data_IF_113131228438
#
_entry.id   IF_113131228438
#
_cell.length_a   1.000
_cell.length_b   1.000
_cell.length_c   1.000
_cell.angle_alpha   90.00
_cell.angle_beta   90.00
_cell.angle_gamma   90.00
#
_symmetry.space_group_name_H-M   'P 1'
#
loop_
_entity.id
_entity.type
_entity.pdbx_description
1 polymer ?
#
# COMPACT_ATOMS: atom_id res chain seq x y z
N UNK A 1 -6.11 13.58 4.67
CA UNK A 1 -6.94 12.14 4.02
C UNK A 1 -8.29 11.59 4.18
N UNK A 2 -9.47 11.13 3.99
CA UNK A 2 -10.86 10.67 5.04
C UNK A 2 -10.26 9.16 4.73
N UNK A 3 -10.56 8.59 6.12
CA UNK A 3 -10.68 7.09 6.22
C UNK A 3 -11.80 6.85 5.31
N UNK A 4 -11.96 5.41 4.56
CA UNK A 4 -12.97 5.09 3.85
C UNK A 4 -12.93 3.93 4.75
N UNK A 5 -14.69 3.86 4.83
CA UNK A 5 -14.96 2.57 5.73
C UNK A 5 -15.06 1.28 4.90
N UNK A 6 -14.92 0.00 5.74
CA UNK A 6 -14.96 -1.22 4.61
C UNK A 6 -16.20 -2.07 4.01
N UNK A 7 -17.66 -1.04 4.82
CA UNK A 7 -19.09 -0.91 3.76
C UNK A 7 -18.86 -0.49 2.20
N UNK A 8 -17.71 0.61 2.32
CA UNK A 8 -17.43 1.51 0.75
C UNK A 8 -16.35 0.52 0.46
N UNK A 9 -15.52 0.13 0.74
CA UNK A 9 -14.68 -0.30 0.09
C UNK A 9 -13.89 -1.96 0.98
N UNK A 10 -13.84 -2.28 -0.05
CA UNK A 10 -13.16 -3.80 0.71
C UNK A 10 -12.15 -4.38 -0.12
N UNK A 11 -11.90 -5.43 0.59
CA UNK A 11 -11.26 -6.68 -1.07
C UNK A 11 -11.77 -8.16 -0.67
N UNK A 12 -11.56 -8.72 -1.96
CA UNK A 12 -11.65 -10.24 -1.67
C UNK A 12 -10.55 -10.81 -2.18
N UNK A 13 -9.83 -11.64 -1.59
CA UNK A 13 -9.12 -13.24 -1.37
C UNK A 13 -9.11 -13.42 -2.63
N UNK A 14 -8.51 -13.68 -3.26
CA UNK A 14 -8.79 -13.94 -4.86
C UNK A 14 -7.59 -15.82 -4.59
N UNK A 15 -8.66 -16.80 -4.70
CA UNK A 15 -7.81 -18.18 -4.22
C UNK A 15 -7.09 -18.63 -5.49
N UNK A 16 -5.59 -18.40 -5.58
CA UNK A 16 -4.85 -19.83 -6.51
C UNK A 16 -4.44 -20.80 -6.14
N UNK A 17 -4.65 -21.60 -7.54
CA UNK A 17 -3.96 -23.39 -7.39
C UNK A 17 -2.93 -23.21 -6.79
N UNK A 18 -1.91 -22.80 -6.79
CA UNK A 18 -0.66 -22.56 -6.60
C UNK A 18 -0.36 -21.84 -5.11
N UNK A 19 0.14 -22.76 -4.11
CA UNK A 19 0.16 -22.37 -3.09
C UNK A 19 1.46 -21.28 -3.25
N UNK A 20 2.19 -21.62 -4.01
CA UNK A 20 3.62 -20.87 -3.97
C UNK A 20 3.71 -19.42 -4.56
N UNK A 21 2.20 -18.80 -4.91
CA UNK A 21 1.97 -17.76 -5.52
C UNK A 21 1.88 -16.96 -4.91
N UNK A 22 2.28 -15.50 -5.26
CA UNK A 22 2.29 -14.57 -4.08
C UNK A 22 0.53 -14.33 -4.23
N UNK A 23 0.19 -13.87 -2.67
CA UNK A 23 -1.48 -13.38 -2.46
C UNK A 23 -1.94 -12.62 -3.29
N UNK A 24 -3.10 -12.24 -3.93
CA UNK A 24 -3.75 -11.48 -4.39
C UNK A 24 -5.71 -11.09 -4.07
N UNK A 25 -5.99 -10.20 -3.91
CA UNK A 25 -7.46 -9.63 -3.43
C UNK A 25 -8.10 -9.09 -4.68
N UNK A 26 -9.30 -9.18 -4.91
CA UNK A 26 -10.17 -8.08 -5.64
C UNK A 26 -10.40 -6.81 -5.05
N UNK A 27 -10.84 -6.23 -5.93
CA UNK A 27 -10.71 -4.86 -4.57
C UNK A 27 -12.46 -4.64 -4.62
N UNK A 28 -13.38 -4.35 -3.77
CA UNK A 28 -14.97 -4.53 -3.88
C UNK A 28 -15.50 -2.89 -3.58
N UNK A 29 -16.08 -2.56 -4.71
CA UNK A 29 -16.73 -1.32 -3.86
C UNK A 29 -18.19 -1.68 -3.44
N UNK A 30 -18.46 -1.19 -2.52
CA UNK A 30 -19.94 -1.39 -1.59
C UNK A 30 -20.44 -2.88 -2.13
N UNK A 31 -19.51 -3.65 -1.83
CA UNK A 31 -19.35 -5.45 -1.91
C UNK A 31 -19.42 -5.99 -3.26
N UNK A 32 -19.33 -5.15 -4.56
CA UNK A 32 -19.33 -5.24 -5.99
C UNK A 32 -18.28 -5.74 -6.54
N UNK A 33 -17.59 -6.72 -7.43
CA UNK A 33 -16.15 -6.86 -7.39
C UNK A 33 -16.19 -5.59 -8.99
N UNK A 34 -14.79 -5.13 -8.46
CA UNK A 34 -14.48 -4.43 -9.46
C UNK A 34 -13.61 -4.57 -10.96
N UNK A 35 -13.08 -5.88 -10.82
CA UNK A 35 -12.21 -6.47 -11.71
C UNK A 35 -10.94 -5.99 -11.50
N UNK A 36 -10.37 -5.01 -10.48
CA UNK A 36 -9.16 -4.67 -10.16
C UNK A 36 -8.29 -5.49 -9.09
N UNK A 37 -7.47 -6.38 -9.38
CA UNK A 37 -6.60 -6.99 -8.95
C UNK A 37 -5.33 -6.39 -8.63
N UNK A 38 -5.05 -7.14 -7.09
CA UNK A 38 -3.84 -6.33 -6.49
C UNK A 38 -3.29 -7.43 -5.81
N UNK A 39 -1.93 -7.01 -5.22
CA UNK A 39 -0.95 -7.99 -4.05
C UNK A 39 -1.89 -7.66 -3.23
N UNK A 40 -1.82 -9.28 -2.33
CA UNK A 40 -2.35 -8.82 -1.15
C UNK A 40 -3.52 -9.66 -0.91
N UNK A 41 -3.49 -10.56 0.60
CA UNK A 41 -4.73 -11.14 0.85
C UNK A 41 -5.37 -10.19 1.73
N UNK A 42 -5.49 -9.50 2.64
CA UNK A 42 -6.20 -8.52 3.60
C UNK A 42 -6.02 -6.92 3.79
N UNK A 43 -7.15 -6.29 3.74
CA UNK A 43 -6.96 -5.01 3.44
C UNK A 43 -6.83 -4.68 5.09
N UNK A 44 -5.50 -3.79 5.35
CA UNK A 44 -5.33 -3.40 6.55
C UNK A 44 -6.45 -1.62 6.67
N UNK A 45 -6.50 -1.08 5.64
CA UNK A 45 -7.06 0.31 5.81
C UNK A 45 -7.02 1.02 4.02
N UNK A 46 -7.95 1.97 3.91
CA UNK A 46 -8.24 2.10 2.89
C UNK A 46 -8.50 3.83 3.39
N UNK A 47 -8.10 4.65 2.20
CA UNK A 47 -7.83 6.26 2.20
C UNK A 47 -8.48 6.59 0.78
N UNK A 48 -9.24 8.19 1.27
CA UNK A 48 -9.50 8.60 -0.06
C UNK A 48 -8.53 10.48 0.04
N UNK A 49 -8.20 10.32 -1.24
CA UNK A 49 -8.17 12.17 -1.28
C UNK A 49 -8.23 12.66 -2.38
N UNK A 50 -9.10 13.42 -2.62
CA UNK A 50 -9.88 13.75 -3.52
C UNK A 50 -10.51 12.61 -4.43
N UNK A 51 -10.34 12.41 -5.80
CA UNK A 51 -11.04 11.10 -6.58
C UNK A 51 -9.97 9.99 -6.52
N UNK A 52 -8.88 9.95 -5.69
CA UNK A 52 -7.84 8.91 -5.74
C UNK A 52 -8.17 8.41 -4.20
N UNK A 53 -8.32 6.58 -4.61
CA UNK A 53 -7.88 5.67 -3.57
C UNK A 53 -6.58 5.20 -3.09
N UNK A 54 -6.25 5.45 -1.56
CA UNK A 54 -5.22 4.74 -1.18
C UNK A 54 -5.58 3.60 -0.47
N UNK A 55 -5.03 2.31 -0.69
CA UNK A 55 -5.09 0.82 -0.21
C UNK A 55 -3.53 0.55 0.27
N UNK A 56 -3.71 0.24 1.36
CA UNK A 56 -2.91 -0.56 2.44
C UNK A 56 -3.48 -2.26 2.90
N UNK A 57 -2.54 -3.39 1.99
CA UNK A 57 -2.90 -4.67 1.96
C UNK A 57 -1.79 -5.56 2.56
N UNK A 58 -2.37 -6.57 3.48
CA UNK A 58 -0.92 -7.29 3.95
C UNK A 58 -1.34 -8.48 3.05
N UNK A 59 -0.12 -9.00 2.89
CA UNK A 59 -0.65 -11.05 2.75
C UNK A 59 -0.77 -11.91 3.61
N UNK A 60 -0.97 -11.66 4.56
CA UNK A 60 -1.62 -12.74 5.81
C UNK A 60 -0.55 -13.90 5.88
N UNK A 61 0.33 -13.60 5.81
CA UNK A 61 1.53 -14.51 5.80
C UNK A 61 2.44 -14.27 7.29
N UNK A 62 2.33 -16.18 7.91
CA UNK A 62 3.40 -15.39 9.37
C UNK A 62 4.39 -15.74 9.08
N UNK A 63 4.99 -14.67 9.67
CA UNK A 63 6.86 -14.28 9.83
C UNK A 63 6.77 -13.33 8.65
N UNK A 64 6.44 -13.15 7.35
CA UNK A 64 6.84 -12.26 6.78
C UNK A 64 5.59 -11.40 6.51
N UNK A 65 5.88 -9.51 6.25
CA UNK A 65 5.32 -8.86 6.86
C UNK A 65 5.40 -7.77 5.60
N UNK A 66 5.17 -8.32 4.43
CA UNK A 66 5.16 -7.61 3.60
C UNK A 66 3.48 -5.86 3.70
N UNK A 67 3.40 -4.98 3.64
CA UNK A 67 2.66 -4.07 3.13
C UNK A 67 2.56 -3.63 1.34
N UNK A 68 1.76 -3.49 0.97
CA UNK A 68 1.35 -3.39 -0.69
C UNK A 68 0.50 -1.89 -0.17
N UNK A 69 1.25 -1.10 -0.65
CA UNK A 69 0.18 0.44 -0.88
C UNK A 69 -0.20 0.74 -2.08
N UNK A 70 -1.88 0.62 -2.57
CA UNK A 70 -2.29 0.61 -3.98
C UNK A 70 -2.71 1.97 -3.98
N UNK A 71 -2.60 2.87 -5.29
CA UNK A 71 -3.29 4.14 -5.44
C UNK A 71 -3.95 4.04 -6.63
N UNK A 72 -5.53 3.86 -6.38
CA UNK A 72 -6.48 3.53 -7.37
C UNK A 72 -7.09 4.94 -7.62
N UNK A 73 -7.62 5.29 -9.83
CA UNK A 73 -8.45 6.32 -9.53
C UNK A 73 -9.64 6.26 -9.40
N UNK A 74 -10.96 7.15 -9.30
CA UNK A 74 -12.40 7.08 -9.01
C UNK A 74 -13.12 5.86 -9.79
N UNK A 75 -12.81 5.33 -10.49
CA UNK A 75 -12.96 4.05 -11.55
C UNK A 75 -12.06 2.85 -10.99
N UNK A 76 -11.65 2.74 -9.92
CA UNK A 76 -10.62 1.61 -8.89
C UNK A 76 -9.62 1.15 -10.17
N UNK A 77 -8.94 1.85 -11.10
CA UNK A 77 -7.96 1.25 -12.31
C UNK A 77 -6.45 1.59 -11.05
N UNK A 78 -5.85 0.77 -11.10
CA UNK A 78 -4.78 0.79 -10.81
C UNK A 78 -4.00 2.19 -11.19
N UNK A 79 -3.41 3.12 -10.64
CA UNK A 79 -2.23 4.13 -10.89
C UNK A 79 -0.96 4.03 -10.47
N UNK A 80 -0.76 3.62 -9.37
CA UNK A 80 0.41 3.22 -8.94
C UNK A 80 0.60 1.91 -7.46
N UNK A 81 1.76 1.64 -7.35
CA UNK A 81 2.23 0.43 -6.01
C UNK A 81 3.42 0.62 -6.33
N UNK A 82 3.52 0.27 -4.66
CA UNK A 82 4.84 -0.01 -4.11
C UNK A 82 4.61 -1.17 -3.19
N UNK A 83 5.25 -1.48 -2.20
CA UNK A 83 5.55 -2.84 -1.02
C UNK A 83 6.48 -2.18 -0.23
N UNK A 84 6.26 -2.39 1.18
CA UNK A 84 6.72 -1.69 2.06
C UNK A 84 7.20 -3.13 2.87
N UNK A 85 8.77 -3.72 3.16
CA UNK A 85 8.63 -4.75 3.73
C UNK A 85 9.76 -5.56 3.64
N UNK A 86 10.45 -6.65 4.16
CA UNK A 86 11.86 -7.02 4.49
C UNK A 86 12.13 -8.54 5.10
N UNK A 87 12.64 -9.19 4.65
CA UNK A 87 12.89 -10.24 4.77
C UNK A 87 13.47 -10.40 6.45
N UNK A 88 12.24 -11.32 7.44
CA UNK A 88 12.67 -11.32 8.60
C UNK A 88 11.65 -10.68 9.56
N UNK A 89 11.44 -9.38 8.90
CA UNK A 89 10.74 -8.22 9.12
C UNK A 89 9.13 -8.58 9.80
N UNK A 90 9.20 -8.34 11.36
CA UNK A 90 7.85 -8.47 11.96
C UNK A 90 7.00 -6.86 11.55
N UNK A 91 5.80 -6.73 11.49
CA UNK A 91 5.14 -5.49 12.16
C UNK A 91 3.85 -5.41 12.01
N UNK A 92 3.52 -4.63 12.53
CA UNK A 92 1.89 -4.47 12.64
C UNK A 92 1.01 -2.72 12.26
N UNK A 93 0.23 -2.78 11.03
CA UNK A 93 -0.11 -1.66 10.55
C UNK A 93 -0.84 -1.17 11.70
N UNK A 94 -0.58 0.25 11.88
CA UNK A 94 -0.78 1.16 12.66
C UNK A 94 -1.30 2.64 12.09
N UNK A 95 -2.22 3.19 12.02
CA UNK A 95 -2.42 4.76 11.47
C UNK A 95 -2.15 5.75 12.33
N UNK A 96 -1.84 6.42 12.05
CA UNK A 96 -0.94 8.02 13.10
C UNK A 96 -2.05 9.00 12.47
N UNK A 97 -2.10 10.29 13.18
CA UNK A 97 -2.26 11.44 12.75
C UNK A 97 -1.57 11.92 11.72
N UNK A 98 -2.25 12.74 10.49
CA UNK A 98 -1.75 13.37 9.67
C UNK A 98 -2.25 15.09 9.56
N UNK A 99 -1.32 15.89 10.12
CA UNK A 99 -1.97 17.14 9.43
C UNK A 99 -1.60 17.39 7.87
N UNK A 100 -1.84 16.94 7.21
CA UNK A 100 -1.52 16.90 5.55
C UNK A 100 -2.90 16.28 4.92
N UNK A 101 -3.63 17.04 4.03
CA UNK A 101 -4.53 16.66 4.10
C UNK A 101 -4.53 15.50 2.64
N UNK A 102 -2.99 15.38 2.13
CA UNK A 102 -2.84 14.57 0.40
C UNK A 102 -1.80 13.46 1.07
N UNK A 103 -1.49 13.79 2.83
CA UNK A 103 -0.34 12.42 3.23
C UNK A 103 -1.15 11.55 4.32
N UNK A 104 -0.94 10.13 4.24
CA UNK A 104 -1.34 9.25 4.74
C UNK A 104 -0.11 8.52 5.70
N UNK A 105 -0.13 8.88 6.91
CA UNK A 105 1.08 8.49 8.46
C UNK A 105 0.36 7.44 8.82
N UNK A 106 1.50 6.04 9.02
CA UNK A 106 1.31 5.31 9.76
C UNK A 106 2.52 4.33 10.23
N UNK A 107 2.59 3.46 11.15
CA UNK A 107 3.81 2.60 11.53
C UNK A 107 3.50 1.33 11.13
N UNK A 108 4.45 0.61 10.94
CA UNK A 108 4.29 -0.89 10.35
C UNK A 108 5.47 -2.02 10.92
N UNK A 109 6.90 -1.72 10.83
CA UNK A 109 8.16 -2.46 11.02
C UNK A 109 8.89 -1.27 11.27
N UNK A 110 9.68 -1.99 12.26
CA UNK A 110 10.57 -1.23 12.84
C UNK A 110 10.67 -0.10 13.75
N UNK A 111 9.60 0.13 14.38
CA UNK A 111 8.96 1.40 15.14
C UNK A 111 8.94 2.90 14.07
N UNK A 112 8.97 2.47 12.96
CA UNK A 112 9.62 3.56 12.00
C UNK A 112 8.36 4.46 11.87
N UNK A 113 8.31 6.07 11.42
CA UNK A 113 6.58 6.36 11.56
C UNK A 113 7.09 6.70 9.88
N UNK A 114 5.92 5.76 8.85
CA UNK A 114 5.83 5.69 7.53
C UNK A 114 5.23 7.08 7.01
N UNK A 115 5.11 7.57 6.09
CA UNK A 115 4.27 8.37 5.31
C UNK A 115 4.13 7.86 3.72
N UNK A 116 2.78 8.31 3.17
CA UNK A 116 2.38 8.07 1.76
C UNK A 116 2.03 9.38 1.61
N UNK A 117 2.52 10.26 0.27
CA UNK A 117 2.01 11.00 0.15
C UNK A 117 1.68 11.10 -1.60
N UNK A 118 -0.04 11.53 -1.80
CA UNK A 118 -0.29 11.29 -3.07
C UNK A 118 -0.42 12.59 -3.33
N UNK A 119 0.17 12.39 -5.23
CA UNK A 119 0.46 13.62 -5.63
C UNK A 119 -0.67 13.64 -6.53
N UNK A 120 -1.21 14.76 -6.66
CA UNK A 120 -2.64 15.34 -7.50
C UNK A 120 -2.17 14.98 -9.13
N UNK A 121 -0.83 15.02 -9.89
CA UNK A 121 -0.28 14.46 -10.97
C UNK A 121 0.81 13.78 -10.88
N UNK A 122 1.11 12.83 -11.87
CA UNK A 122 2.24 11.85 -11.86
C UNK A 122 3.55 12.54 -11.80
N UNK A 123 4.52 12.49 -10.46
CA UNK A 123 5.84 13.28 -10.56
C UNK A 123 7.15 12.33 -11.11
N UNK A 124 7.83 12.71 -11.72
CA UNK A 124 9.18 12.02 -12.07
C UNK A 124 9.96 11.22 -10.74
N UNK A 125 10.27 9.91 -11.56
CA UNK A 125 11.07 9.30 -10.44
C UNK A 125 12.44 8.51 -11.69
N UNK A 126 13.37 7.74 -10.43
CA UNK A 126 14.62 7.18 -11.22
C UNK A 126 14.34 6.15 -10.42
N UNK A 127 14.37 4.96 -11.41
CA UNK A 127 14.11 3.77 -11.15
C UNK A 127 15.31 2.90 -9.84
N UNK A 128 15.03 2.16 -9.23
CA UNK A 128 15.87 1.98 -8.25
C UNK A 128 16.73 2.60 -7.20
N UNK A 129 16.74 4.07 -7.39
CA UNK A 129 17.29 5.11 -6.49
C UNK A 129 16.32 5.62 -5.51
N UNK A 130 15.06 6.07 -5.79
CA UNK A 130 14.62 7.16 -5.65
C UNK A 130 13.52 6.65 -4.02
N UNK A 131 13.53 5.37 -3.57
CA UNK A 131 12.95 4.87 -2.63
C UNK A 131 13.63 4.75 -0.98
N UNK A 132 13.15 4.65 0.14
CA UNK A 132 13.50 4.42 1.23
C UNK A 132 13.96 3.09 1.30
N UNK A 133 14.58 2.45 2.40
CA UNK A 133 15.47 0.90 2.44
C UNK A 133 13.95 0.48 2.69
N UNK A 134 13.84 -0.82 2.09
CA UNK A 134 12.74 -1.55 2.32
C UNK A 134 11.42 -1.40 1.55
N UNK A 135 11.27 -0.11 0.92
CA UNK A 135 10.41 0.06 -0.39
C UNK A 135 10.35 -0.27 -1.24
N UNK A 136 9.94 -1.09 -2.33
CA UNK A 136 10.34 -1.89 -3.77
C UNK A 136 9.12 -1.18 -4.18
N UNK A 137 9.14 -1.02 -5.82
CA UNK A 137 8.00 -0.71 -6.49
C UNK A 137 8.14 -1.41 -8.05
N UNK A 138 7.15 -1.57 -9.27
CA UNK A 138 7.65 -2.11 -10.29
C UNK A 138 8.63 -1.04 -10.59
N UNK A 139 9.33 -1.14 -12.13
CA UNK A 139 10.06 -0.19 -13.02
C UNK A 139 9.24 0.68 -13.87
N UNK A 140 10.16 2.08 -13.23
CA UNK A 140 8.92 2.49 -14.02
C UNK A 140 10.04 4.13 -13.89
N UNK A 141 9.07 5.23 -15.14
CA UNK A 141 10.07 6.75 -14.51
C UNK A 141 8.80 7.60 -13.83
N UNK A 142 7.55 7.18 -13.60
CA UNK A 142 6.48 8.18 -12.60
C UNK A 142 6.22 7.56 -11.82
N UNK A 143 5.71 8.37 -10.92
CA UNK A 143 5.10 7.66 -9.61
C UNK A 143 3.67 8.59 -9.39
N UNK A 144 3.01 8.31 -8.48
CA UNK A 144 1.68 9.07 -8.32
C UNK A 144 1.72 9.37 -6.61
N UNK A 145 2.76 8.89 -5.72
CA UNK A 145 2.88 8.81 -4.57
C UNK A 145 4.06 8.74 -3.89
N UNK A 146 4.67 9.27 -3.03
CA UNK A 146 5.95 9.27 -2.84
C UNK A 146 5.67 8.61 -0.52
N UNK A 147 6.65 7.27 -1.01
CA UNK A 147 6.66 7.01 0.23
C UNK A 147 7.67 7.63 0.81
N UNK A 148 7.67 7.81 2.48
CA UNK A 148 8.84 8.03 3.01
C UNK A 148 9.02 7.59 4.57
N UNK A 149 9.64 7.19 4.77
CA UNK A 149 10.68 6.63 6.28
C UNK A 149 12.09 7.01 6.60
N UNK A 150 12.21 6.80 7.85
CA UNK A 150 13.65 6.76 8.22
C UNK A 150 14.05 5.74 8.64
N UNK A 151 13.79 4.18 8.28
CA UNK A 151 14.24 2.83 9.23
C UNK A 151 15.61 3.32 9.36
N UNK A 152 15.63 2.68 11.12
CA UNK A 152 16.69 2.86 11.37
C UNK A 152 17.92 1.19 10.77
N UNK A 153 19.13 1.38 10.64
CA UNK A 153 19.63 -0.04 10.06
C UNK A 153 19.96 -1.04 11.45
N UNK A 154 19.17 -2.02 10.71
CA UNK A 154 19.17 -3.17 11.98
C UNK A 154 20.62 -3.45 12.82
N UNK A 155 20.69 -2.91 14.10
CA UNK A 155 21.82 -3.59 14.69
C UNK A 155 22.19 -4.47 14.69
N UNK A 156 23.19 -5.13 13.68
CA UNK A 156 23.71 -6.86 13.91
C UNK A 156 24.60 -6.86 15.23
#
# INVERSE_FOLDING_TARGET
MQIVSTADLSVLRVRTPDEDAPPQCEILRSGRASGCLVPGAVLEMAAQWQSFYLLFTTDDTPFEELLHIHLLDANLRLLDSATLGGIYATGSFSPLESAELDTFRFRFIGDTDWSVQVLPEPGFRIPLWSEPTGVSRPVGFTRHFIVRGQPQPEHT
#
